data_IF_728533639308
#
_entry.id   IF_728533639308
#
_cell.length_a   1.000
_cell.length_b   1.000
_cell.length_c   1.000
_cell.angle_alpha   90.00
_cell.angle_beta   90.00
_cell.angle_gamma   90.00
#
_symmetry.space_group_name_H-M   'P 1'
#
loop_
_entity.id
_entity.type
_entity.pdbx_description
1 polymer ?
#
# COMPACT_ATOMS: atom_id res chain seq x y z
N UNK A 1 6.90 8.47 -18.59
CA UNK A 1 7.30 7.89 -17.04
C UNK A 1 6.63 6.62 -16.87
N UNK A 2 7.40 5.32 -17.18
CA UNK A 2 6.38 3.97 -16.80
C UNK A 2 6.43 4.00 -15.33
N UNK A 3 5.22 3.82 -15.22
CA UNK A 3 5.00 3.47 -13.46
C UNK A 3 4.78 2.19 -13.70
N UNK A 4 6.13 1.36 -13.00
CA UNK A 4 6.31 -0.31 -12.56
C UNK A 4 6.07 -0.68 -11.22
N UNK A 5 4.97 -1.58 -11.49
CA UNK A 5 4.47 -2.37 -9.96
C UNK A 5 5.95 -2.71 -9.04
N UNK A 6 6.17 -2.44 -7.88
CA UNK A 6 7.56 -2.92 -7.05
C UNK A 6 7.32 -4.64 -6.41
N UNK A 7 6.30 -4.61 -7.06
CA UNK A 7 6.08 -6.24 -6.50
C UNK A 7 6.71 -7.32 -7.42
N UNK A 8 7.70 -8.17 -6.42
CA UNK A 8 8.62 -8.93 -7.68
C UNK A 8 7.72 -10.02 -8.12
N UNK A 9 7.90 -10.25 -9.67
CA UNK A 9 7.27 -11.25 -9.93
C UNK A 9 5.69 -10.79 -10.79
N UNK A 10 5.73 -9.28 -10.81
CA UNK A 10 4.67 -9.02 -11.39
C UNK A 10 4.72 -8.25 -12.52
N UNK A 11 4.17 -9.02 -13.74
CA UNK A 11 3.62 -8.60 -15.06
C UNK A 11 2.92 -7.48 -15.17
N UNK A 12 3.09 -6.09 -16.09
CA UNK A 12 2.91 -5.50 -16.04
C UNK A 12 1.95 -5.53 -17.46
N UNK A 13 0.96 -5.42 -17.00
CA UNK A 13 -0.49 -5.55 -18.10
C UNK A 13 -0.72 -4.13 -18.51
N UNK A 14 -1.18 -4.05 -19.34
CA UNK A 14 -1.69 -2.49 -19.93
C UNK A 14 -3.32 -2.37 -19.15
N UNK A 15 -3.76 -1.42 -18.58
CA UNK A 15 -4.96 -1.07 -18.02
C UNK A 15 -4.85 -1.24 -16.71
N UNK A 16 -3.81 -1.29 -15.75
CA UNK A 16 -3.41 -1.28 -14.25
C UNK A 16 -3.45 0.12 -13.90
N UNK A 17 -3.90 0.02 -12.42
CA UNK A 17 -4.29 1.52 -11.71
C UNK A 17 -2.78 1.24 -10.82
N UNK A 18 -2.25 2.64 -10.50
CA UNK A 18 -0.79 2.43 -9.71
C UNK A 18 -1.23 3.04 -8.25
N UNK A 19 -1.20 2.46 -7.63
CA UNK A 19 -1.20 2.73 -6.42
C UNK A 19 -0.20 3.51 -5.52
N UNK A 20 0.22 4.44 -4.85
CA UNK A 20 1.64 4.85 -3.83
C UNK A 20 1.59 4.04 -2.41
N UNK A 21 2.03 4.01 -1.63
CA UNK A 21 2.59 3.47 -0.03
C UNK A 21 1.80 4.56 0.49
N UNK A 22 1.49 3.79 1.45
CA UNK A 22 0.47 5.15 2.41
C UNK A 22 1.21 5.80 3.34
N UNK A 23 1.31 6.83 3.35
CA UNK A 23 1.79 7.91 4.29
C UNK A 23 1.38 7.60 5.58
N UNK A 24 2.54 7.72 6.54
CA UNK A 24 2.98 7.70 7.78
C UNK A 24 2.49 9.02 8.56
N UNK A 25 1.20 9.40 9.31
CA UNK A 25 0.23 10.39 9.53
C UNK A 25 0.72 10.60 11.19
N UNK A 26 1.81 11.22 11.49
CA UNK A 26 2.31 10.93 12.77
C UNK A 26 1.50 11.82 13.43
N UNK A 27 0.80 13.33 12.50
CA UNK A 27 0.72 14.53 13.49
C UNK A 27 -0.96 14.37 13.60
N UNK A 28 -1.98 13.42 12.95
CA UNK A 28 -3.37 13.14 13.09
C UNK A 28 -4.03 12.54 14.05
N UNK A 29 -3.27 12.35 14.91
CA UNK A 29 -3.27 11.65 16.74
C UNK A 29 -3.05 10.22 16.43
N UNK A 30 -2.82 9.51 17.78
CA UNK A 30 -2.28 8.39 18.31
C UNK A 30 -2.91 7.23 17.36
N UNK A 31 -4.10 7.24 17.57
CA UNK A 31 -4.83 6.37 16.31
C UNK A 31 -4.44 6.07 15.01
N UNK A 32 -4.44 7.56 14.58
CA UNK A 32 -4.41 7.55 13.15
C UNK A 32 -2.76 6.90 12.68
N UNK A 33 -2.18 7.76 13.78
CA UNK A 33 -0.86 7.69 13.65
C UNK A 33 -0.03 5.78 13.85
N UNK A 34 -0.94 5.32 14.55
CA UNK A 34 -0.83 3.49 14.23
C UNK A 34 -1.36 2.90 13.50
N UNK A 35 -2.40 3.03 12.82
CA UNK A 35 -3.31 2.72 11.73
C UNK A 35 -2.64 3.21 10.58
N UNK A 36 -1.87 4.40 10.24
CA UNK A 36 -1.07 4.01 8.95
C UNK A 36 0.57 3.70 8.86
N UNK A 37 0.87 3.49 10.06
CA UNK A 37 2.52 2.86 10.43
C UNK A 37 2.14 1.37 10.01
N UNK A 38 0.79 0.75 10.57
CA UNK A 38 0.88 -0.74 10.49
C UNK A 38 0.51 -1.08 9.01
N UNK A 39 -0.51 -0.21 8.24
CA UNK A 39 -0.78 -0.68 6.91
C UNK A 39 0.79 -0.35 6.22
N UNK A 40 1.52 0.91 6.50
CA UNK A 40 2.45 0.58 5.62
C UNK A 40 3.79 -0.34 5.80
N UNK A 41 3.70 -0.82 7.04
CA UNK A 41 4.96 -1.85 7.47
C UNK A 41 4.06 -3.35 6.47
N UNK A 42 2.35 -3.30 6.56
CA UNK A 42 2.21 -4.78 6.10
C UNK A 42 2.34 -4.27 4.39
N UNK A 43 2.33 -3.42 3.91
CA UNK A 43 2.74 -3.16 2.52
C UNK A 43 3.96 -3.56 2.08
N UNK A 44 5.27 -3.13 3.32
CA UNK A 44 6.39 -3.07 2.86
C UNK A 44 6.87 -4.91 2.58
N UNK A 45 5.98 -5.64 3.72
CA UNK A 45 6.31 -6.98 3.83
C UNK A 45 5.41 -8.12 2.83
N UNK A 46 4.56 -7.16 2.54
CA UNK A 46 3.77 -7.98 1.14
C UNK A 46 4.77 -8.25 0.01
N UNK A 47 5.46 -6.68 -0.62
CA UNK A 47 6.28 -6.40 -1.49
C UNK A 47 7.31 -7.48 -1.49
N UNK A 48 8.17 -7.87 -0.23
CA UNK A 48 8.88 -8.88 0.02
C UNK A 48 10.23 -8.41 -0.82
N UNK A 49 10.15 -7.17 -0.82
CA UNK A 49 11.32 -6.35 -1.38
C UNK A 49 12.91 -6.37 -0.54
N UNK A 50 14.05 -6.47 -0.27
CA UNK A 50 14.89 -6.25 0.59
C UNK A 50 15.57 -4.90 0.60
N UNK A 51 15.30 -4.17 -0.23
CA UNK A 51 16.01 -2.96 -0.67
C UNK A 51 15.11 -1.46 -0.46
N UNK A 52 13.76 -1.93 0.72
CA UNK A 52 12.50 -1.41 0.99
C UNK A 52 12.63 -1.24 2.71
N UNK A 53 12.61 0.57 2.70
CA UNK A 53 12.79 0.56 4.20
C UNK A 53 11.36 1.03 4.26
N UNK A 54 11.37 1.11 5.87
CA UNK A 54 9.79 1.91 6.20
C UNK A 54 10.09 3.46 6.00
N UNK A 55 11.00 4.15 6.15
CA UNK A 55 11.62 5.65 6.24
C UNK A 55 11.89 6.06 4.81
N UNK A 56 12.20 5.43 3.90
CA UNK A 56 12.93 5.59 2.76
C UNK A 56 12.30 5.22 1.64
N UNK A 57 10.84 5.00 1.45
CA UNK A 57 10.14 4.32 0.27
C UNK A 57 10.38 5.34 -0.64
N UNK A 58 10.50 5.06 -1.56
CA UNK A 58 10.60 6.31 -3.01
C UNK A 58 9.44 6.29 -3.28
N UNK A 59 8.77 7.42 -3.64
CA UNK A 59 7.74 8.23 -4.55
C UNK A 59 7.66 7.60 -5.61
N UNK A 60 8.39 6.49 -6.57
CA UNK A 60 8.62 6.01 -8.18
C UNK A 60 8.16 4.66 -7.30
N UNK A 61 8.38 3.90 -6.32
CA UNK A 61 7.28 2.86 -5.87
C UNK A 61 5.96 2.47 -6.05
N UNK A 62 5.40 1.82 -6.70
CA UNK A 62 3.87 2.03 -6.90
C UNK A 62 3.42 0.08 -6.57
N UNK A 63 2.33 -0.39 -6.30
CA UNK A 63 1.53 -1.30 -6.12
C UNK A 63 0.58 -1.57 -7.19
N UNK A 64 0.61 -2.47 -8.31
CA UNK A 64 -0.84 -2.18 -9.48
C UNK A 64 -2.16 -2.95 -8.65
N UNK A 65 -3.23 -2.88 -9.04
CA UNK A 65 -4.63 -3.10 -8.28
C UNK A 65 -4.64 -4.49 -8.42
N UNK A 66 -3.82 -5.55 -9.42
CA UNK A 66 -4.07 -6.55 -9.08
C UNK A 66 -3.57 -6.99 -7.50
N UNK A 67 -2.25 -6.45 -6.83
CA UNK A 67 -2.67 -6.62 -5.46
C UNK A 67 -3.57 -6.66 -4.51
N UNK A 68 -4.49 -5.74 -4.66
CA UNK A 68 -5.61 -5.69 -4.06
C UNK A 68 -7.32 -6.38 -4.26
N UNK A 69 -7.88 -6.79 -3.11
CA UNK A 69 -8.74 -7.24 -3.26
C UNK A 69 -10.19 -6.72 -4.07
N UNK A 70 -10.70 -6.78 -5.21
CA UNK A 70 -11.22 -6.27 -5.90
C UNK A 70 -10.88 -5.19 -6.58
N UNK A 71 -9.14 -5.02 -6.48
CA UNK A 71 -7.91 -4.23 -7.22
C UNK A 71 -8.59 -2.29 -6.53
N UNK A 72 -9.42 -2.33 -5.79
CA UNK A 72 -9.45 -0.99 -5.14
C UNK A 72 -8.45 -1.03 -3.87
N UNK A 73 -8.12 0.41 -4.05
CA UNK A 73 -7.52 0.99 -2.69
C UNK A 73 -8.48 2.02 -2.24
N UNK A 74 -8.72 1.57 -0.53
CA UNK A 74 -9.27 2.37 0.24
C UNK A 74 -9.04 2.91 1.37
N UNK A 75 -8.82 4.44 1.24
CA UNK A 75 -8.35 5.01 2.11
C UNK A 75 -9.53 5.69 3.40
N UNK A 76 -10.39 4.32 3.84
CA UNK A 76 -11.12 5.00 5.02
C UNK A 76 -10.79 5.99 6.44
N UNK A 77 -11.29 6.72 6.67
CA UNK A 77 -11.45 7.45 7.97
C UNK A 77 -12.90 6.40 8.64
N UNK A 78 -12.36 5.67 9.87
CA UNK A 78 -13.14 4.88 10.72
C UNK A 78 -14.36 5.63 10.67
N UNK A 79 -15.72 5.30 10.21
CA UNK A 79 -17.11 4.53 10.81
C UNK A 79 -17.37 2.87 10.68
N UNK A 80 -17.86 2.70 11.72
CA UNK A 80 -18.29 1.42 11.60
C UNK A 80 -17.31 -0.12 11.22
N UNK A 81 -17.97 -1.31 12.20
CA UNK A 81 -18.02 -2.19 12.21
C UNK A 81 -17.87 -3.52 11.44
N UNK A 82 -17.39 -3.48 10.14
CA UNK A 82 -17.03 -4.25 9.42
C UNK A 82 -15.59 -3.66 8.12
N UNK A 83 -14.81 -4.51 9.13
CA UNK A 83 -13.40 -4.02 8.70
C UNK A 83 -13.26 -4.78 7.47
N UNK A 84 -13.73 -4.27 6.17
CA UNK A 84 -13.06 -4.55 4.94
C UNK A 84 -11.66 -4.19 4.57
N UNK A 85 -10.96 -5.02 5.42
CA UNK A 85 -9.47 -4.47 5.26
C UNK A 85 -8.98 -5.07 4.18
N UNK A 86 -8.81 -4.66 2.71
CA UNK A 86 -8.02 -5.05 1.54
C UNK A 86 -6.48 -4.88 1.93
N UNK A 87 -6.56 -5.72 2.05
CA UNK A 87 -4.89 -5.75 2.46
C UNK A 87 -4.20 -5.96 0.84
N UNK A 88 -3.09 -5.95 0.76
CA UNK A 88 -2.42 -6.12 -0.57
C UNK A 88 -2.02 -7.88 -0.01
N UNK A 89 -2.67 -8.72 -1.03
CA UNK A 89 -2.49 -9.98 -1.14
C UNK A 89 -1.66 -10.60 -1.71
N UNK A 90 -0.33 -10.32 -1.41
CA UNK A 90 0.95 -11.34 -1.99
C UNK A 90 1.64 -11.50 -0.38
#
# INVERSE_FOLDING_TARGET
IVRTCCVVGCNLENGLSFYSFPTWKQHEGAYIADLTKRRRLAWIAAVRRADMQFSSISRYLSVCSRHFHSGKFYIYHLKNSSCVQHYLLC
#
